data_IF_360019533781
#
_entry.id   IF_360019533781
#
_cell.length_a   1.000
_cell.length_b   1.000
_cell.length_c   1.000
_cell.angle_alpha   90.00
_cell.angle_beta   90.00
_cell.angle_gamma   90.00
#
_symmetry.space_group_name_H-M   'P 1'
#
loop_
_entity.id
_entity.type
_entity.pdbx_description
1 polymer ?
#
# COMPACT_ATOMS: atom_id res chain seq x y z
N UNK A 1 11.63 -14.50 23.13
CA UNK A 1 11.54 -12.99 23.14
C UNK A 1 10.85 -12.57 22.27
N UNK A 2 10.08 -11.84 21.68
CA UNK A 2 9.02 -11.59 20.50
C UNK A 2 10.24 -10.50 20.07
N UNK A 3 9.97 -10.48 18.15
CA UNK A 3 11.22 -9.89 17.09
C UNK A 3 9.73 -8.91 16.39
N UNK A 4 9.67 -7.98 15.89
CA UNK A 4 9.22 -7.22 14.91
C UNK A 4 9.85 -8.09 13.52
N UNK A 5 8.69 -8.14 12.79
CA UNK A 5 8.92 -8.07 11.51
C UNK A 5 8.45 -7.38 10.77
N UNK A 6 9.18 -6.66 9.69
CA UNK A 6 8.94 -5.79 8.85
C UNK A 6 8.85 -5.85 7.31
N UNK A 7 8.27 -5.70 6.80
CA UNK A 7 7.73 -6.25 5.09
C UNK A 7 7.43 -4.94 4.79
N UNK A 8 8.60 -4.52 3.76
CA UNK A 8 8.37 -3.54 2.72
C UNK A 8 8.16 -4.04 1.37
N UNK A 9 7.05 -3.19 0.57
CA UNK A 9 7.01 -4.07 -0.72
C UNK A 9 7.04 -2.11 -1.61
N UNK A 10 7.69 -2.27 -2.23
CA UNK A 10 7.40 -0.88 -2.88
C UNK A 10 7.35 -1.34 -4.15
N UNK A 11 6.58 0.13 -4.95
CA UNK A 11 6.16 0.17 -6.32
C UNK A 11 6.94 -0.05 -7.21
N UNK A 12 6.85 -0.73 -8.65
CA UNK A 12 7.71 -1.01 -9.61
C UNK A 12 8.41 -0.35 -9.89
N UNK A 13 9.92 -0.32 -9.81
CA UNK A 13 11.01 0.49 -10.54
C UNK A 13 11.75 -0.72 -10.96
N UNK A 14 11.84 -0.11 -12.16
CA UNK A 14 12.92 -1.31 -12.81
C UNK A 14 14.60 -1.17 -12.62
N UNK A 15 14.50 0.03 -11.78
CA UNK A 15 16.59 -0.16 -11.61
C UNK A 15 16.15 0.72 -9.74
N UNK A 16 17.43 -0.30 -9.47
CA UNK A 16 17.84 0.56 -7.91
C UNK A 16 18.10 1.92 -8.45
N UNK A 17 17.83 2.96 -9.34
CA UNK A 17 18.63 3.82 -9.63
C UNK A 17 18.31 5.09 -9.29
N UNK A 18 19.26 5.96 -8.23
CA UNK A 18 19.34 7.32 -7.88
C UNK A 18 17.61 7.66 -7.62
N UNK A 19 16.53 7.43 -7.60
CA UNK A 19 14.95 7.95 -7.32
C UNK A 19 14.37 7.28 -6.17
N UNK A 20 14.61 8.05 -4.68
CA UNK A 20 14.69 6.77 -3.90
C UNK A 20 12.71 7.05 -3.17
N UNK A 21 12.20 5.89 -3.36
CA UNK A 21 10.96 6.41 -2.88
C UNK A 21 10.70 6.00 -1.06
N UNK A 22 9.33 6.27 -0.53
CA UNK A 22 9.58 6.72 0.73
C UNK A 22 9.41 5.38 1.53
N UNK A 23 9.32 4.04 0.74
CA UNK A 23 9.29 2.58 1.39
C UNK A 23 11.17 2.48 1.40
N UNK A 24 11.88 2.62 0.51
CA UNK A 24 13.42 2.52 0.50
C UNK A 24 13.75 3.72 1.43
N UNK A 25 13.77 4.98 1.21
CA UNK A 25 13.75 5.44 2.72
C UNK A 25 13.77 5.11 3.70
N UNK A 26 12.13 4.47 4.12
CA UNK A 26 12.03 3.61 5.54
C UNK A 26 12.43 2.49 5.97
N UNK A 27 12.70 1.36 4.94
CA UNK A 27 13.74 0.55 4.87
C UNK A 27 15.18 1.17 5.48
N UNK A 28 15.59 2.15 5.21
CA UNK A 28 17.20 3.05 5.50
C UNK A 28 16.83 3.57 6.97
N UNK A 29 15.58 4.05 7.62
CA UNK A 29 15.08 4.51 8.68
C UNK A 29 15.37 3.44 9.73
N UNK A 30 15.10 2.20 9.45
CA UNK A 30 14.89 0.85 10.04
C UNK A 30 16.03 0.35 10.79
N UNK A 31 15.85 -0.52 12.41
CA UNK A 31 17.21 -0.70 12.63
C UNK A 31 16.83 -2.41 12.34
N UNK A 32 18.01 -2.76 11.59
CA UNK A 32 17.89 -4.54 11.23
C UNK A 32 19.10 -4.91 12.33
N UNK A 33 18.41 -5.84 13.23
CA UNK A 33 18.66 -6.65 14.32
C UNK A 33 17.92 -8.06 14.23
N UNK A 34 18.56 -8.92 15.73
CA UNK A 34 17.61 -9.99 15.81
C UNK A 34 16.36 -9.67 16.27
N UNK A 35 15.96 -8.59 17.26
CA UNK A 35 14.89 -8.10 17.78
C UNK A 35 13.73 -7.09 16.64
N UNK A 36 14.76 -7.03 15.35
CA UNK A 36 13.72 -6.95 14.27
C UNK A 36 14.16 -6.84 12.60
N UNK A 37 13.56 -7.95 12.43
CA UNK A 37 13.65 -8.13 10.85
C UNK A 37 13.60 -6.94 9.64
N UNK A 38 13.82 -7.09 8.77
CA UNK A 38 13.01 -6.11 7.67
C UNK A 38 13.91 -7.03 6.69
N UNK A 39 12.60 -7.00 5.62
CA UNK A 39 12.61 -7.32 4.12
C UNK A 39 12.25 -6.06 3.45
N UNK A 40 12.94 -6.30 2.06
CA UNK A 40 12.39 -4.80 1.39
C UNK A 40 11.97 -5.78 0.23
N UNK A 41 11.05 -5.33 -0.47
CA UNK A 41 11.23 -5.86 -2.37
C UNK A 41 11.28 -4.64 -2.74
N UNK A 42 11.95 -4.18 -4.00
CA UNK A 42 11.70 -3.32 -4.46
C UNK A 42 10.31 -3.28 -5.95
N UNK A 43 9.69 -4.40 -5.54
CA UNK A 43 8.27 -4.56 -6.67
C UNK A 43 9.45 -5.27 -7.98
N UNK A 44 8.83 -5.70 -9.16
CA UNK A 44 9.77 -6.39 -10.19
C UNK A 44 9.12 -5.59 -11.13
N UNK A 45 10.03 -5.56 -11.92
CA UNK A 45 10.40 -5.00 -13.42
C UNK A 45 9.45 -5.76 -14.10
N UNK A 46 8.55 -5.08 -15.33
CA UNK A 46 8.53 -6.34 -16.58
C UNK A 46 9.42 -6.94 -17.20
N UNK A 47 9.36 -7.68 -16.83
CA UNK A 47 10.55 -8.70 -17.23
C UNK A 47 10.02 -8.89 -18.77
N UNK A 48 11.05 -8.51 -20.22
CA UNK A 48 10.47 -8.93 -21.42
C UNK A 48 10.66 -7.97 -21.97
N UNK A 49 12.12 -7.13 -22.67
CA UNK A 49 11.85 -7.03 -24.43
C UNK A 49 14.22 -6.58 -24.27
N UNK A 50 14.54 -7.23 -24.92
CA UNK A 50 15.81 -7.11 -25.34
C UNK A 50 16.42 -5.48 -25.82
N UNK A 51 17.10 -5.60 -25.81
CA UNK A 51 18.51 -4.45 -26.11
C UNK A 51 17.92 -3.16 -27.09
N UNK A 52 17.49 -2.21 -27.13
CA UNK A 52 17.66 -1.04 -27.82
C UNK A 52 15.89 -0.36 -27.72
N UNK A 53 15.43 0.38 -26.84
CA UNK A 53 14.97 1.24 -26.97
C UNK A 53 15.51 2.85 -26.49
N UNK A 54 15.18 3.96 -26.85
CA UNK A 54 15.32 5.01 -26.46
C UNK A 54 14.82 5.78 -25.44
N UNK A 55 14.89 6.97 -25.19
CA UNK A 55 14.37 7.86 -23.88
C UNK A 55 13.17 8.15 -23.77
N UNK A 56 12.39 8.17 -24.71
CA UNK A 56 10.75 7.63 -24.97
C UNK A 56 10.29 6.28 -24.70
N UNK A 57 10.57 5.52 -24.36
CA UNK A 57 9.95 4.26 -23.95
C UNK A 57 9.80 4.00 -22.54
N UNK A 58 10.73 5.10 -21.41
CA UNK A 58 10.36 5.26 -20.08
C UNK A 58 8.78 5.13 -19.84
N UNK A 59 8.45 6.29 -20.35
CA UNK A 59 6.70 6.96 -20.07
C UNK A 59 5.77 5.68 -20.22
N UNK A 60 6.28 4.44 -21.28
CA UNK A 60 5.34 4.31 -21.67
C UNK A 60 5.42 2.55 -21.07
N UNK A 61 6.51 2.54 -20.42
CA UNK A 61 6.89 1.28 -19.39
C UNK A 61 5.73 1.13 -17.98
N UNK A 62 6.03 2.20 -17.59
CA UNK A 62 5.13 2.59 -16.74
C UNK A 62 3.22 2.12 -17.00
N UNK A 63 3.32 2.72 -17.39
CA UNK A 63 1.91 2.52 -18.40
C UNK A 63 1.65 0.90 -19.00
N UNK A 64 2.67 0.16 -19.14
CA UNK A 64 2.42 -1.41 -19.57
C UNK A 64 2.68 -2.15 -18.76
N UNK A 65 3.36 -1.47 -17.47
CA UNK A 65 3.70 -2.17 -16.45
C UNK A 65 2.59 -2.28 -15.62
N UNK A 66 1.87 -1.69 -15.47
CA UNK A 66 0.00 -1.30 -14.65
C UNK A 66 -0.37 -2.36 -15.55
N UNK A 67 -0.47 -3.15 -16.06
CA UNK A 67 -1.05 -4.11 -17.10
C UNK A 67 -1.17 -5.56 -16.99
N UNK A 68 -0.26 -6.04 -15.96
CA UNK A 68 0.24 -7.36 -15.83
C UNK A 68 -0.04 -7.55 -13.94
N UNK A 69 -0.42 -8.33 -13.58
CA UNK A 69 -1.00 -8.64 -12.75
C UNK A 69 0.25 -10.20 -12.13
N UNK A 70 0.77 -10.47 -13.04
CA UNK A 70 2.11 -11.67 -12.25
C UNK A 70 3.09 -10.83 -11.60
N UNK A 71 3.14 -9.79 -11.47
CA UNK A 71 4.21 -9.43 -10.53
C UNK A 71 4.15 -9.28 -9.16
N UNK A 72 2.52 -9.22 -9.20
CA UNK A 72 2.11 -9.18 -7.78
C UNK A 72 2.02 -10.44 -7.22
N UNK A 73 1.61 -11.43 -7.81
CA UNK A 73 1.27 -12.43 -7.55
C UNK A 73 3.02 -13.04 -6.65
N UNK A 74 4.22 -13.04 -8.01
CA UNK A 74 5.08 -13.36 -7.19
C UNK A 74 5.78 -12.17 -6.12
N UNK A 75 5.55 -11.22 -5.52
CA UNK A 75 6.01 -10.56 -4.44
C UNK A 75 5.11 -11.26 -3.17
N UNK A 76 4.08 -11.21 -3.61
CA UNK A 76 3.03 -11.71 -2.03
C UNK A 76 3.59 -12.72 -1.75
N UNK A 77 3.65 -13.89 -2.87
CA UNK A 77 4.24 -15.41 -2.18
C UNK A 77 6.06 -15.08 -1.48
N UNK A 78 6.57 -14.34 -2.10
CA UNK A 78 7.66 -14.35 -1.60
C UNK A 78 7.86 -13.23 0.19
N UNK A 79 7.39 -12.12 -0.09
CA UNK A 79 6.72 -11.76 1.10
C UNK A 79 6.41 -13.13 2.28
N UNK A 80 5.30 -13.34 1.49
CA UNK A 80 4.63 -14.60 2.85
C UNK A 80 5.70 -16.08 3.09
N UNK A 81 6.54 -15.97 2.04
CA UNK A 81 7.85 -17.78 2.20
C UNK A 81 8.66 -17.05 3.42
N UNK A 82 8.76 -16.09 2.99
CA UNK A 82 9.90 -14.72 4.25
C UNK A 82 9.28 -14.86 5.53
N UNK A 83 8.34 -14.38 5.83
CA UNK A 83 7.17 -14.78 7.26
C UNK A 83 7.05 -15.79 7.24
N UNK A 84 6.72 -16.99 6.27
CA UNK A 84 6.60 -17.90 7.47
C UNK A 84 8.15 -18.78 7.63
N UNK A 85 9.16 -19.03 7.16
CA UNK A 85 10.69 -19.07 7.75
C UNK A 85 11.49 -18.44 8.93
N UNK A 86 10.51 -17.38 8.93
CA UNK A 86 11.17 -16.34 10.31
C UNK A 86 10.05 -15.88 11.37
N UNK A 87 8.58 -16.17 11.28
CA UNK A 87 7.68 -15.89 12.07
C UNK A 87 7.76 -16.53 13.48
N UNK A 88 8.16 -16.87 14.52
CA UNK A 88 7.35 -17.26 15.90
C UNK A 88 6.57 -16.87 16.43
N UNK A 89 5.47 -17.92 16.42
CA UNK A 89 4.15 -17.50 17.26
C UNK A 89 4.28 -17.82 18.85
N UNK A 90 5.74 -17.93 18.95
CA UNK A 90 6.09 -18.10 20.84
C UNK A 90 5.24 -19.37 20.90
N UNK A 91 5.51 -19.76 22.17
CA UNK A 91 5.05 -20.35 22.84
C UNK A 91 3.00 -20.40 23.34
N UNK A 92 2.37 -21.22 23.55
CA UNK A 92 0.77 -21.19 24.14
C UNK A 92 1.13 -20.88 25.34
N UNK A 93 0.68 -19.82 26.19
CA UNK A 93 0.44 -19.43 27.63
C UNK A 93 -1.11 -19.29 28.08
N UNK A 94 -1.84 -20.29 28.73
CA UNK A 94 -3.07 -20.04 28.72
C UNK A 94 -3.69 -19.65 27.65
N UNK A 95 -4.14 -20.21 26.77
CA UNK A 95 -4.28 -19.86 24.59
C UNK A 95 -4.18 -18.60 24.88
N UNK A 96 -3.37 -17.97 24.92
CA UNK A 96 -2.81 -16.96 23.95
C UNK A 96 -1.24 -17.22 24.04
N UNK A 97 -1.06 -15.98 22.70
CA UNK A 97 0.02 -16.43 22.54
C UNK A 97 1.24 -14.92 23.24
N UNK A 98 1.74 -14.94 24.75
CA UNK A 98 1.78 -13.74 24.52
C UNK A 98 3.60 -13.09 24.22
N UNK A 99 4.02 -14.00 23.51
CA UNK A 99 5.40 -14.06 23.20
C UNK A 99 5.71 -14.01 21.74
N UNK A 100 4.28 -13.67 21.05
CA UNK A 100 4.27 -13.95 19.56
C UNK A 100 5.00 -12.60 18.66
N UNK A 101 5.62 -13.12 17.58
CA UNK A 101 6.15 -11.98 16.88
C UNK A 101 5.20 -11.26 16.39
N UNK A 102 5.53 -9.73 15.89
CA UNK A 102 4.72 -8.79 15.16
C UNK A 102 4.89 -8.40 13.90
N UNK A 103 3.93 -8.62 13.15
CA UNK A 103 3.96 -8.75 11.56
C UNK A 103 3.14 -6.66 11.80
N UNK A 104 4.40 -6.03 10.97
CA UNK A 104 4.34 -5.12 10.31
C UNK A 104 4.23 -4.96 8.52
N UNK A 105 3.81 -4.36 8.00
CA UNK A 105 4.20 -4.14 6.47
C UNK A 105 3.44 -2.82 6.00
N UNK A 106 4.60 -2.72 5.14
CA UNK A 106 4.38 -1.15 4.34
C UNK A 106 4.14 -1.56 2.82
N UNK A 107 3.75 -1.12 2.16
CA UNK A 107 3.89 -0.29 0.92
C UNK A 107 3.62 1.05 0.39
N UNK A 108 3.98 1.20 -0.82
CA UNK A 108 3.71 2.41 -1.74
C UNK A 108 2.95 1.58 -3.35
N UNK A 109 2.28 2.79 -3.64
CA UNK A 109 1.13 1.86 -5.49
C UNK A 109 0.86 1.22 -5.18
N UNK A 110 1.81 0.21 -6.07
CA UNK A 110 1.47 -1.39 -6.41
C UNK A 110 1.59 -1.80 -5.56
N UNK A 111 3.12 -1.56 -4.59
CA UNK A 111 3.44 -2.12 -3.70
C UNK A 111 2.59 -2.35 -2.38
N UNK A 112 1.88 -0.68 -1.88
CA UNK A 112 0.62 -1.08 -1.03
C UNK A 112 -0.59 -1.91 -1.54
N UNK A 113 -0.93 -2.29 -2.53
CA UNK A 113 -2.02 -2.99 -2.90
C UNK A 113 -1.41 -4.25 -2.78
N UNK A 114 -0.01 -4.54 -3.21
CA UNK A 114 0.57 -5.88 -2.72
C UNK A 114 0.50 -6.03 -0.96
N UNK A 115 0.86 -5.07 -0.73
CA UNK A 115 0.69 -4.98 0.70
C UNK A 115 -0.55 -5.50 1.48
N UNK A 116 -2.08 -4.81 1.41
CA UNK A 116 -3.27 -5.30 1.52
C UNK A 116 -3.53 -6.61 0.99
N UNK A 117 -3.02 -7.32 -0.24
CA UNK A 117 -3.05 -8.22 -0.93
C UNK A 117 -2.60 -9.38 0.13
N UNK A 118 -1.21 -9.40 0.33
CA UNK A 118 -0.31 -10.27 2.04
C UNK A 118 -1.26 -10.30 3.11
N UNK A 119 -1.71 -9.04 3.51
CA UNK A 119 -2.39 -8.82 4.76
C UNK A 119 -3.63 -9.71 4.47
N UNK A 120 -4.50 -10.04 3.41
CA UNK A 120 -5.80 -10.59 3.22
C UNK A 120 -5.16 -11.98 3.12
N UNK A 121 -4.38 -12.28 2.43
CA UNK A 121 -4.01 -13.48 2.53
C UNK A 121 -3.97 -14.28 3.65
N UNK A 122 -2.87 -13.14 4.96
CA UNK A 122 -2.80 -14.31 5.99
C UNK A 122 -3.99 -14.28 6.89
N UNK A 123 -4.64 -13.25 6.78
CA UNK A 123 -6.28 -13.24 6.73
C UNK A 123 -7.08 -14.39 6.68
N UNK A 124 -6.48 -15.20 5.76
CA UNK A 124 -7.64 -15.95 5.22
C UNK A 124 -7.77 -17.14 5.32
N UNK A 125 -5.87 -17.69 5.19
CA UNK A 125 -5.10 -18.47 5.25
C UNK A 125 -4.54 -18.69 6.45
N UNK A 126 -3.67 -17.57 7.09
CA UNK A 126 -2.78 -18.03 8.12
C UNK A 126 -1.56 -18.29 7.65
N UNK A 127 -0.28 -18.02 8.39
CA UNK A 127 1.19 -18.48 7.91
C UNK A 127 1.01 -20.40 8.41
N UNK A 128 1.44 -20.70 7.09
CA UNK A 128 1.76 -22.52 7.16
C UNK A 128 2.75 -22.33 8.06
N UNK A 129 3.03 -23.75 7.71
CA UNK A 129 4.73 -24.45 8.54
C UNK A 129 5.92 -24.36 7.15
N UNK A 130 6.97 -24.00 7.50
CA UNK A 130 7.93 -24.34 6.26
C UNK A 130 7.91 -25.18 5.56
N UNK A 131 8.06 -26.61 5.84
CA UNK A 131 7.63 -27.42 5.43
C UNK A 131 6.27 -27.90 4.03
N UNK A 132 5.59 -27.12 4.09
CA UNK A 132 4.33 -26.71 3.65
C UNK A 132 4.93 -25.80 2.61
N UNK A 133 5.47 -24.77 2.17
CA UNK A 133 5.68 -23.80 1.42
C UNK A 133 5.56 -24.15 -0.19
N UNK A 134 6.05 -25.58 -0.27
CA UNK A 134 5.35 -26.54 -2.09
C UNK A 134 3.51 -26.15 -2.21
N UNK A 135 2.67 -25.98 -1.29
CA UNK A 135 1.66 -25.74 -1.54
C UNK A 135 1.34 -24.39 -1.74
N UNK A 136 1.86 -23.50 -1.32
CA UNK A 136 1.88 -21.57 -1.69
C UNK A 136 1.53 -21.43 -2.63
N UNK A 137 1.23 -22.25 -3.77
CA UNK A 137 1.10 -21.32 -5.12
C UNK A 137 -0.39 -22.30 -5.42
N UNK A 138 -1.12 -23.11 -5.19
CA UNK A 138 -2.48 -23.96 -5.11
C UNK A 138 -3.16 -22.77 -4.06
N UNK A 139 -2.64 -22.98 -2.74
CA UNK A 139 -3.57 -22.21 -1.58
C UNK A 139 -3.68 -20.32 -2.20
N UNK A 140 -2.57 -20.11 -2.64
CA UNK A 140 -2.67 -18.47 -2.91
C UNK A 140 -3.64 -18.69 -4.18
N UNK A 141 -3.65 -19.45 -5.65
CA UNK A 141 -4.73 -19.01 -6.84
C UNK A 141 -5.93 -19.78 -6.01
N UNK A 142 -5.99 -20.30 -4.83
CA UNK A 142 -7.17 -20.55 -4.02
C UNK A 142 -7.93 -19.39 -3.81
N UNK A 143 -7.10 -18.73 -2.94
CA UNK A 143 -7.22 -17.17 -2.17
C UNK A 143 -7.99 -16.30 -3.34
N UNK A 144 -7.52 -16.21 -4.24
CA UNK A 144 -7.38 -15.55 -5.96
C UNK A 144 -8.52 -15.42 -6.26
N UNK A 145 -9.41 -16.58 -6.36
CA UNK A 145 -10.37 -17.43 -6.56
C UNK A 145 -11.69 -17.11 -6.14
N UNK A 146 -11.38 -16.61 -5.14
CA UNK A 146 -12.76 -15.95 -4.01
C UNK A 146 -13.23 -14.67 -4.69
N UNK A 147 -14.48 -14.11 -4.60
CA UNK A 147 -14.73 -12.74 -4.36
C UNK A 147 -15.19 -11.91 -3.42
N UNK A 148 -14.38 -10.79 -3.49
CA UNK A 148 -14.45 -9.80 -2.24
C UNK A 148 -15.93 -9.98 -1.59
N UNK A 149 -17.44 -9.82 -2.72
CA UNK A 149 -18.37 -10.08 -1.96
C UNK A 149 -19.05 -11.40 -2.55
N UNK A 150 -18.79 -12.09 -1.90
CA UNK A 150 -20.00 -13.78 -1.87
C UNK A 150 -21.35 -13.14 -2.41
N UNK A 151 -21.99 -14.19 -3.37
CA UNK A 151 -23.27 -13.47 -3.67
C UNK A 151 -24.39 -13.95 -2.41
N UNK A 152 -25.32 -13.25 -1.73
CA UNK A 152 -26.68 -13.36 -1.00
C UNK A 152 -27.02 -14.45 -1.17
N UNK A 153 -27.07 -15.68 -2.11
CA UNK A 153 -27.09 -17.15 -2.41
C UNK A 153 -26.60 -18.18 -2.25
N UNK A 154 -25.25 -18.08 -1.26
CA UNK A 154 -24.54 -18.68 -1.24
C UNK A 154 -25.05 -19.27 0.12
N UNK A 155 -25.13 -20.73 0.19
CA UNK A 155 -25.49 -21.17 1.18
C UNK A 155 -23.89 -21.95 1.74
N UNK A 156 -24.65 -22.10 3.19
CA UNK A 156 -23.31 -23.03 4.25
C UNK A 156 -22.34 -23.88 3.74
N UNK A 157 -23.05 -24.71 2.59
CA UNK A 157 -22.15 -25.96 1.76
C UNK A 157 -21.17 -25.22 0.68
N UNK A 158 -21.59 -23.87 0.51
CA UNK A 158 -20.90 -23.35 -0.63
C UNK A 158 -20.29 -22.02 -0.34
N UNK A 159 -19.66 -21.86 0.47
CA UNK A 159 -19.16 -20.87 1.29
C UNK A 159 -17.41 -20.33 0.04
N UNK A 160 -17.54 -19.36 -0.56
CA UNK A 160 -16.25 -18.98 -1.38
C UNK A 160 -14.84 -19.26 -0.41
N UNK A 161 -15.31 -19.16 0.63
CA UNK A 161 -13.39 -19.75 1.36
C UNK A 161 -13.98 -21.48 1.94
N UNK A 162 -14.73 -22.17 1.02
CA UNK A 162 -14.91 -23.64 1.35
C UNK A 162 -13.31 -24.52 0.86
N UNK A 163 -12.60 -23.77 -0.44
CA UNK A 163 -11.51 -23.94 -0.86
C UNK A 163 -10.72 -24.00 0.50
N UNK A 164 -10.55 -22.49 1.25
CA UNK A 164 -9.85 -22.07 2.04
C UNK A 164 -9.85 -22.73 3.39
N UNK A 165 -11.12 -22.91 3.73
CA UNK A 165 -10.99 -23.78 4.94
C UNK A 165 -10.40 -25.52 4.81
N UNK A 166 -10.52 -26.16 3.79
CA UNK A 166 -10.56 -27.47 4.01
C UNK A 166 -8.76 -27.11 3.70
N UNK A 167 -8.01 -25.92 3.62
CA UNK A 167 -6.13 -25.98 3.95
C UNK A 167 -6.31 -25.81 5.42
N UNK A 168 -7.11 -25.18 5.61
CA UNK A 168 -7.00 -24.86 7.46
C UNK A 168 -7.10 -25.74 7.97
N UNK A 169 -8.30 -26.72 7.70
CA UNK A 169 -8.36 -27.84 8.20
C UNK A 169 -7.10 -28.72 8.59
N UNK A 170 -6.57 -29.41 7.58
CA UNK A 170 -5.68 -30.09 7.30
C UNK A 170 -4.06 -29.33 7.43
N UNK A 171 -3.70 -28.21 7.17
CA UNK A 171 -2.56 -27.63 7.10
C UNK A 171 -2.50 -27.34 8.89
N UNK A 172 -2.93 -26.91 9.83
CA UNK A 172 -2.75 -26.14 10.94
C UNK A 172 -2.64 -24.93 11.01
N UNK A 173 -2.79 -24.42 10.33
CA UNK A 173 -2.29 -22.74 10.26
C UNK A 173 -2.54 -21.74 11.25
N UNK A 174 -1.41 -20.96 11.63
CA UNK A 174 -1.47 -20.13 12.55
C UNK A 174 -2.44 -18.77 11.44
N UNK A 175 -3.35 -18.13 12.53
CA UNK A 175 -3.72 -17.01 12.19
C UNK A 175 -3.15 -15.94 12.91
N UNK A 176 -1.79 -15.31 12.85
CA UNK A 176 -1.49 -13.34 13.53
C UNK A 176 -2.26 -12.50 13.14
N UNK A 177 -2.22 -12.00 14.38
CA UNK A 177 -2.73 -10.34 14.03
C UNK A 177 -1.86 -9.89 13.37
N UNK A 178 -1.93 -8.67 12.59
CA UNK A 178 -1.28 -7.95 11.60
C UNK A 178 -1.41 -7.20 12.77
N UNK A 179 -0.05 -6.55 13.05
CA UNK A 179 0.63 -5.05 13.96
C UNK A 179 0.00 -4.09 13.45
N UNK A 180 0.60 -3.69 12.08
CA UNK A 180 0.74 -2.60 11.44
C UNK A 180 0.57 -2.89 9.83
N UNK A 181 -0.26 -2.07 8.95
CA UNK A 181 -0.48 -1.81 7.69
C UNK A 181 -0.10 -0.17 7.81
N UNK A 182 1.03 0.11 6.87
CA UNK A 182 1.63 1.42 6.33
C UNK A 182 1.19 1.37 5.37
N UNK A 183 1.10 2.72 4.47
CA UNK A 183 0.27 2.80 2.85
C UNK A 183 0.91 4.23 2.67
N UNK A 184 1.68 3.97 1.41
CA UNK A 184 1.71 5.57 0.51
C UNK A 184 0.45 4.91 -0.42
N UNK A 185 -0.06 6.05 -0.70
CA UNK A 185 -1.31 6.07 -1.89
C UNK A 185 -1.31 4.89 -2.84
N UNK A 186 -2.33 4.25 -2.25
CA UNK A 186 -1.97 2.72 -2.78
C UNK A 186 -3.35 3.07 -4.09
N UNK A 187 -2.57 2.56 -4.84
CA UNK A 187 -3.78 2.61 -6.34
C UNK A 187 -3.93 0.90 -6.59
N UNK A 188 -5.07 0.67 -7.29
CA UNK A 188 -5.09 -0.62 -7.63
C UNK A 188 -4.27 -1.62 -8.85
N UNK A 189 -4.04 -2.36 -9.04
CA UNK A 189 -2.86 -2.63 -9.98
C UNK A 189 -3.45 -3.74 -10.59
N UNK A 190 -4.95 -3.84 -11.28
CA UNK A 190 -5.84 -5.16 -11.94
C UNK A 190 -6.75 -4.99 -13.07
N UNK A 191 -5.52 -4.81 -14.18
CA UNK A 191 -5.75 -5.33 -15.82
C UNK A 191 -5.76 -6.61 -15.68
N UNK A 192 -6.75 -7.94 -15.27
CA UNK A 192 -6.35 -9.21 -15.28
C UNK A 192 -6.97 -9.34 -16.49
N UNK A 193 -6.04 -10.22 -17.78
CA UNK A 193 -6.28 -10.18 -18.31
C UNK A 193 -6.70 -12.09 -18.43
N UNK A 194 -8.32 -12.23 -18.21
CA UNK A 194 -8.82 -13.49 -18.06
C UNK A 194 -9.99 -13.89 -19.39
N UNK A 195 -9.19 -15.45 -20.42
CA UNK A 195 -10.26 -15.57 -21.02
C UNK A 195 -10.33 -14.66 -21.95
N UNK A 196 -9.34 -14.09 -22.38
CA UNK A 196 -9.42 -12.77 -23.48
C UNK A 196 -10.26 -11.38 -22.79
N UNK A 197 -10.77 -11.56 -21.82
CA UNK A 197 -11.82 -10.49 -21.00
C UNK A 197 -10.70 -9.61 -20.23
N UNK A 198 -10.82 -8.42 -20.57
CA UNK A 198 -10.09 -7.83 -18.99
C UNK A 198 -11.29 -7.61 -17.88
N UNK A 199 -10.59 -8.13 -16.80
CA UNK A 199 -11.37 -8.29 -15.56
C UNK A 199 -11.04 -7.28 -14.23
N UNK A 200 -11.36 -6.46 -13.94
CA UNK A 200 -11.05 -5.77 -12.30
C UNK A 200 -11.66 -6.60 -11.69
N UNK A 201 -10.64 -7.27 -11.20
CA UNK A 201 -11.06 -8.17 -9.99
C UNK A 201 -10.33 -7.39 -8.68
N UNK A 202 -10.90 -7.32 -7.40
CA UNK A 202 -10.67 -7.28 -5.99
C UNK A 202 -10.28 -8.38 -5.66
N UNK A 203 -9.43 -8.48 -4.90
CA UNK A 203 -9.15 -9.45 -3.91
C UNK A 203 -9.77 -9.22 -2.56
N UNK A 204 -10.65 -9.95 -2.17
CA UNK A 204 -11.20 -9.96 -0.46
C UNK A 204 -10.04 -9.99 0.61
N UNK A 205 -11.19 -8.93 1.37
CA UNK A 205 -9.80 -8.44 2.20
C UNK A 205 -8.65 -7.27 2.37
N UNK A 206 -8.99 -6.99 1.21
CA UNK A 206 -8.40 -5.79 0.90
C UNK A 206 -8.28 -4.08 1.03
N UNK A 207 -9.83 -4.07 1.23
CA UNK A 207 -10.70 -2.56 2.15
C UNK A 207 -10.98 -2.47 3.63
N UNK A 208 -11.03 -4.09 3.76
CA UNK A 208 -11.50 -4.28 4.69
C UNK A 208 -10.91 -4.98 5.54
N UNK A 209 -9.84 -5.88 6.49
CA UNK A 209 -9.51 -6.72 7.33
C UNK A 209 -9.26 -6.39 9.04
N UNK A 210 -10.04 -7.24 9.64
CA UNK A 210 -10.05 -7.06 11.16
C UNK A 210 -9.27 -7.75 11.79
N UNK A 211 -8.17 -8.46 11.06
CA UNK A 211 -6.66 -8.97 11.86
C UNK A 211 -5.56 -7.85 11.87
N UNK A 212 -6.06 -6.68 11.01
CA UNK A 212 -5.10 -5.50 11.26
C UNK A 212 -5.18 -4.39 12.22
N UNK A 213 -4.03 -4.09 12.99
CA UNK A 213 -4.98 -3.49 14.62
C UNK A 213 -4.55 -2.09 14.11
N UNK A 214 -3.31 -1.79 13.67
CA UNK A 214 -2.95 -0.33 12.90
C UNK A 214 -3.04 -0.27 11.38
N UNK A 215 -3.73 1.10 10.98
CA UNK A 215 -3.71 1.45 9.73
C UNK A 215 -3.46 2.55 9.15
N UNK A 216 -2.10 2.99 8.72
CA UNK A 216 -1.72 4.67 8.69
C UNK A 216 -2.23 4.43 6.74
N UNK A 217 -2.46 5.75 6.43
CA UNK A 217 -2.95 5.88 4.62
C UNK A 217 -1.98 6.99 4.48
N UNK A 218 -1.19 7.70 3.78
CA UNK A 218 -0.98 9.16 2.96
C UNK A 218 -1.65 8.86 1.86
N UNK A 219 -2.72 9.75 1.28
CA UNK A 219 -2.94 10.21 -0.06
C UNK A 219 -2.48 11.17 -0.46
N UNK A 220 -2.52 11.24 -1.94
CA UNK A 220 -2.09 12.70 -3.09
C UNK A 220 -3.47 13.08 -2.66
N UNK A 221 -3.17 14.56 -2.93
CA UNK A 221 -4.54 15.67 -3.21
C UNK A 221 -3.97 15.61 -5.06
N UNK A 222 -3.71 16.09 -5.42
CA UNK A 222 -3.33 16.61 -6.51
C UNK A 222 -2.77 15.77 -8.13
N UNK A 223 -2.83 14.39 -7.67
CA UNK A 223 -2.87 12.89 -9.26
C UNK A 223 -4.00 12.94 -9.18
N UNK A 224 -4.03 13.35 -10.83
CA UNK A 224 -4.83 13.50 -11.71
C UNK A 224 -4.96 12.17 -12.84
N UNK A 225 -3.91 10.91 -12.75
CA UNK A 225 -3.89 10.45 -13.78
C UNK A 225 -5.00 9.07 -13.50
N UNK A 226 -5.77 8.77 -14.54
CA UNK A 226 -6.72 8.10 -14.92
C UNK A 226 -6.47 7.12 -14.06
N UNK A 227 -5.62 6.23 -14.28
CA UNK A 227 -5.17 4.83 -13.94
C UNK A 227 -4.44 4.87 -12.33
N UNK A 228 -4.17 5.92 -11.68
CA UNK A 228 -3.56 6.45 -10.30
C UNK A 228 -5.11 6.68 -9.62
N UNK A 229 -6.20 6.31 -9.61
CA UNK A 229 -7.48 6.45 -8.50
C UNK A 229 -6.95 6.01 -7.07
N UNK A 230 -7.04 6.80 -5.76
CA UNK A 230 -6.64 6.07 -4.58
C UNK A 230 -7.83 4.68 -4.27
N UNK A 231 -7.50 3.84 -3.57
CA UNK A 231 -8.04 3.22 -3.12
C UNK A 231 -8.12 2.89 -1.33
N UNK A 232 -9.09 4.09 -1.16
CA UNK A 232 -9.59 3.87 0.07
C UNK A 232 -9.61 2.91 1.03
N UNK A 233 -9.16 2.75 2.44
CA UNK A 233 -9.43 1.74 3.53
C UNK A 233 -11.06 2.45 3.89
N UNK A 234 -11.47 1.31 4.29
CA UNK A 234 -13.24 1.55 5.00
C UNK A 234 -12.76 2.15 6.56
N UNK A 235 -13.42 3.14 6.78
CA UNK A 235 -13.42 3.43 8.24
C UNK A 235 -13.46 2.62 9.03
N UNK A 236 -13.98 2.84 10.22
CA UNK A 236 -14.57 2.40 11.91
C UNK A 236 -14.66 0.81 12.21
N UNK A 237 -14.15 0.70 11.23
CA UNK A 237 -14.07 -1.28 11.50
C UNK A 237 -13.42 -1.71 12.88
N UNK A 238 -13.63 -3.13 13.37
CA UNK A 238 -13.43 -4.01 14.28
C UNK A 238 -11.85 -4.27 14.12
N UNK A 239 -11.69 -4.45 15.56
CA UNK A 239 -9.90 -5.22 15.37
C UNK A 239 -10.46 -6.58 15.90
N UNK A 240 -10.23 -7.42 15.33
CA UNK A 240 -10.40 -9.37 16.67
C UNK A 240 -9.14 -9.36 16.50
N UNK A 241 -7.84 -9.65 15.49
CA UNK A 241 -6.95 -10.14 15.79
C UNK A 241 -6.84 -11.47 14.72
N UNK A 242 -7.52 -12.26 15.62
CA UNK A 242 -7.92 -13.58 14.65
C UNK A 242 -9.16 -13.37 14.08
N UNK A 243 -9.45 -13.80 12.78
CA UNK A 243 -11.03 -13.77 12.29
C UNK A 243 -11.95 -14.16 12.95
N UNK A 244 -11.28 -15.57 14.04
CA UNK A 244 -12.40 -16.64 14.78
C UNK A 244 -12.57 -15.94 15.80
N UNK A 245 -11.84 -15.17 16.21
CA UNK A 245 -11.76 -14.26 18.21
C UNK A 245 -13.39 -13.50 17.77
N UNK A 246 -13.09 -13.08 19.14
CA UNK A 246 -14.53 -11.93 19.44
C UNK A 246 -13.87 -10.20 19.18
N UNK A 247 -14.40 -9.47 18.90
CA UNK A 247 -14.30 -8.08 18.26
C UNK A 247 -13.38 -7.75 20.30
N UNK A 248 -11.83 -7.39 19.60
CA UNK A 248 -10.44 -6.76 20.55
C UNK A 248 -11.19 -5.03 20.73
N UNK A 249 -11.45 -4.87 19.80
CA UNK A 249 -12.03 -3.06 20.31
C UNK A 249 -12.04 -2.67 18.63
N UNK A 250 -12.22 -1.16 18.15
CA UNK A 250 -11.68 -0.71 17.08
C UNK A 250 -10.64 -0.69 16.43
N UNK A 251 -10.20 -0.71 15.09
CA UNK A 251 -9.08 -0.38 14.17
C UNK A 251 -8.56 0.97 14.80
N UNK A 252 -7.24 1.03 15.02
CA UNK A 252 -6.30 2.40 14.68
C UNK A 252 -5.98 2.69 13.75
N UNK A 253 -7.19 3.82 13.31
CA UNK A 253 -6.77 3.49 11.25
C UNK A 253 -7.32 5.10 11.57
N UNK A 254 -5.70 5.68 10.94
CA UNK A 254 -5.82 7.10 10.43
C UNK A 254 -5.18 7.16 9.03
N UNK A 255 -6.20 7.63 8.36
CA UNK A 255 -6.14 8.20 6.69
C UNK A 255 -5.54 9.70 6.33
N UNK A 256 -4.46 9.97 5.82
CA UNK A 256 -4.42 11.53 5.47
C UNK A 256 -3.80 12.01 4.25
N UNK A 257 -4.65 12.74 3.65
CA UNK A 257 -4.01 13.68 2.69
C UNK A 257 -3.09 14.39 2.67
N UNK A 258 -2.28 14.74 2.11
CA UNK A 258 -1.03 15.43 1.62
C UNK A 258 -1.33 16.29 -0.05
N UNK A 259 -0.55 17.54 0.07
CA UNK A 259 0.17 17.76 -1.38
C UNK A 259 0.61 17.63 -2.00
N UNK A 260 0.54 17.32 -3.15
CA UNK A 260 1.79 16.61 -4.35
C UNK A 260 0.94 15.95 -4.98
N UNK A 261 1.37 15.17 -5.96
CA UNK A 261 0.96 13.64 -6.81
C UNK A 261 1.46 12.81 -6.90
N UNK A 262 1.13 11.37 -7.00
CA UNK A 262 1.30 10.29 -6.63
C UNK A 262 3.06 10.16 -5.92
N UNK A 263 4.08 10.60 -7.13
CA UNK A 263 5.60 10.66 -5.98
C UNK A 263 5.95 11.65 -4.96
N UNK A 264 5.27 12.85 -5.01
CA UNK A 264 5.31 13.55 -4.14
C UNK A 264 4.82 12.82 -2.76
N UNK A 265 3.55 11.91 -2.45
CA UNK A 265 3.61 11.31 -1.59
C UNK A 265 4.40 10.15 -0.74
N UNK A 266 4.60 9.05 -2.41
CA UNK A 266 5.17 8.00 -2.08
C UNK A 266 6.99 7.66 -2.87
N UNK A 267 7.36 9.12 -2.84
CA UNK A 267 8.58 9.15 -3.57
C UNK A 267 8.79 8.89 -4.96
N UNK A 268 10.21 8.82 -5.25
CA UNK A 268 10.32 8.19 -6.52
C UNK A 268 11.30 9.26 -7.97
N UNK A 269 11.03 10.58 -7.13
CA UNK A 269 11.47 11.63 -7.98
C UNK A 269 13.07 11.55 -7.23
N UNK A 270 14.28 12.53 -8.31
CA UNK A 270 15.85 12.78 -7.43
C UNK A 270 15.82 13.27 -5.98
N UNK A 271 16.32 12.97 -5.28
CA UNK A 271 17.00 13.65 -3.75
C UNK A 271 16.64 15.10 -3.87
N UNK A 272 16.87 15.85 -4.72
CA UNK A 272 16.65 17.73 -4.55
C UNK A 272 15.45 17.90 -4.79
N UNK A 273 14.56 17.14 -5.31
CA UNK A 273 13.66 17.56 -5.76
C UNK A 273 12.36 16.59 -5.32
N UNK A 274 12.71 16.27 -3.64
CA UNK A 274 11.73 15.34 -3.56
C UNK A 274 11.83 16.31 -1.70
N UNK A 275 11.46 17.07 -1.56
CA UNK A 275 11.40 17.74 -0.59
C UNK A 275 9.86 17.43 0.19
N UNK A 276 8.47 17.63 -0.67
CA UNK A 276 7.22 17.03 -0.38
C UNK A 276 7.32 15.53 -0.10
N UNK A 277 7.82 15.06 -0.48
CA UNK A 277 8.11 13.25 -0.26
C UNK A 277 8.25 12.89 1.42
N UNK A 278 9.11 13.96 1.45
CA UNK A 278 9.56 13.55 3.34
C UNK A 278 8.90 13.86 4.23
N UNK A 279 7.79 14.63 4.00
CA UNK A 279 6.52 15.32 4.76
C UNK A 279 5.82 14.28 5.41
N UNK A 280 5.26 13.05 4.52
CA UNK A 280 4.38 11.52 4.60
C UNK A 280 5.01 10.59 4.73
N UNK A 281 6.81 10.70 4.58
CA UNK A 281 7.68 9.58 5.52
C UNK A 281 7.57 10.05 7.22
N UNK A 282 7.94 11.10 7.32
CA UNK A 282 8.05 12.09 8.71
C UNK A 282 6.71 11.58 9.20
N UNK A 283 5.50 11.65 8.86
CA UNK A 283 4.33 11.38 9.40
C UNK A 283 4.23 9.95 9.29
N UNK A 284 4.49 9.27 8.61
CA UNK A 284 4.52 7.45 8.61
C UNK A 284 5.20 7.42 9.78
N UNK A 285 6.41 7.47 9.95
CA UNK A 285 7.20 7.33 10.95
C UNK A 285 6.72 7.54 12.41
N UNK A 286 6.24 9.06 12.49
CA UNK A 286 6.01 9.03 13.57
C UNK A 286 4.62 8.66 14.19
N UNK A 287 3.72 8.46 12.93
CA UNK A 287 2.61 7.70 13.36
C UNK A 287 2.71 6.19 13.93
N UNK A 288 3.59 5.79 13.49
CA UNK A 288 3.92 4.35 13.72
C UNK A 288 4.85 3.92 14.90
N UNK A 289 5.67 4.66 14.74
CA UNK A 289 6.81 4.40 16.20
C UNK A 289 6.01 3.74 17.56
N UNK A 290 4.66 4.73 17.83
CA UNK A 290 3.96 4.12 19.15
C UNK A 290 3.61 2.56 19.09
N UNK A 291 3.77 1.94 17.69
CA UNK A 291 2.92 0.99 17.14
C UNK A 291 4.28 -0.20 17.95
N UNK A 292 5.32 -0.18 18.11
CA UNK A 292 6.53 -0.43 18.53
C UNK A 292 7.40 -1.20 17.59
N UNK A 293 7.81 -0.13 16.46
CA UNK A 293 8.53 -0.18 15.61
C UNK A 293 10.02 0.49 16.45
N UNK A 294 10.91 -0.30 15.45
CA UNK A 294 12.10 0.91 16.17
C UNK A 294 13.07 1.49 14.89
N UNK A 295 13.14 2.60 15.11
CA UNK A 295 14.02 3.37 14.42
C UNK A 295 15.27 3.67 14.67
N UNK A 296 16.37 3.96 13.86
CA UNK A 296 17.21 4.73 13.67
C UNK A 296 17.44 6.61 13.84
N UNK A 297 17.37 7.22 14.52
CA UNK A 297 17.37 9.12 14.46
C UNK A 297 18.32 9.28 13.94
N UNK A 298 19.38 8.87 14.03
CA UNK A 298 20.95 9.34 13.55
C UNK A 298 20.31 9.55 11.91
N UNK A 299 19.67 7.96 10.86
CA UNK A 299 19.14 8.04 9.92
C UNK A 299 18.19 8.71 9.66
N UNK A 300 16.98 9.23 10.28
CA UNK A 300 15.92 10.41 10.43
C UNK A 300 16.10 11.15 9.87
N UNK A 301 17.15 12.00 10.88
CA UNK A 301 17.58 13.34 10.53
C UNK A 301 18.55 13.65 9.54
N UNK A 302 19.31 12.66 9.23
CA UNK A 302 20.11 12.66 7.83
C UNK A 302 18.73 12.60 6.26
N UNK A 303 18.45 11.53 6.45
CA UNK A 303 18.00 11.33 5.08
C UNK A 303 16.45 11.81 5.47
N UNK A 304 15.73 11.83 6.13
CA UNK A 304 14.41 12.36 6.41
C UNK A 304 14.14 13.68 6.44
N UNK A 305 15.07 14.45 7.48
CA UNK A 305 14.74 15.60 7.84
C UNK A 305 15.81 16.98 7.22
N UNK A 306 16.95 16.25 7.01
CA UNK A 306 18.07 16.62 5.73
C UNK A 306 19.08 17.95 7.24
N UNK A 307 18.77 17.06 8.56
CA UNK A 307 19.48 18.38 9.03
C UNK A 307 21.47 17.94 9.70
N UNK A 308 21.72 16.89 8.85
CA UNK A 308 22.82 16.24 8.92
C UNK A 308 23.71 17.21 7.72
N UNK A 309 24.81 17.96 8.90
CA UNK A 309 25.51 18.98 8.12
C UNK A 309 26.75 18.66 7.29
N UNK A 310 27.00 16.86 7.43
CA UNK A 310 27.78 16.69 7.09
C UNK A 310 27.20 15.67 5.05
N UNK A 311 26.27 15.79 4.83
CA UNK A 311 25.83 15.47 3.83
C UNK A 311 24.53 16.79 3.38
N UNK A 312 24.52 17.25 2.87
CA UNK A 312 24.28 18.40 2.08
C UNK A 312 23.50 18.02 0.77
N UNK A 313 23.47 16.57 0.75
CA UNK A 313 22.41 15.69 -0.24
C UNK A 313 21.31 15.56 -0.18
N UNK A 314 20.76 15.86 1.21
CA UNK A 314 19.73 15.36 1.69
C UNK A 314 18.98 16.70 1.94
N UNK A 315 17.86 16.85 1.08
CA UNK A 315 17.00 18.49 1.54
C UNK A 315 16.22 18.19 2.44
N UNK A 316 15.51 19.29 2.87
CA UNK A 316 14.72 19.41 4.08
C UNK A 316 13.25 18.87 3.83
N UNK A 317 12.04 18.60 4.41
CA UNK A 317 11.06 18.60 4.29
C UNK A 317 10.37 20.02 3.98
N UNK A 318 9.75 20.23 2.57
CA UNK A 318 9.51 21.39 2.18
C UNK A 318 7.63 21.41 1.64
N UNK A 319 7.22 21.82 3.07
CA UNK A 319 5.25 22.20 2.48
C UNK A 319 4.81 23.01 0.96
N UNK A 320 5.92 23.85 1.07
CA UNK A 320 5.81 24.89 -0.30
C UNK A 320 6.16 25.22 -1.40
N UNK A 321 6.93 23.67 -1.17
CA UNK A 321 7.57 22.98 -2.83
C UNK A 321 7.43 22.60 -3.57
N UNK A 322 6.62 23.20 -5.33
CA UNK A 322 5.67 23.55 -6.24
C UNK A 322 5.78 21.63 -6.48
N UNK A 323 4.72 21.43 -6.41
CA UNK A 323 3.96 19.88 -6.94
C UNK A 323 4.33 19.38 -8.29
N UNK A 324 5.01 17.82 -8.39
CA UNK A 324 5.54 17.89 -9.70
C UNK A 324 4.29 17.52 -10.73
N UNK A 325 4.41 17.70 -12.03
CA UNK A 325 3.39 17.75 -13.38
C UNK A 325 3.77 15.73 -13.39
N UNK A 326 2.94 15.01 -12.90
CA UNK A 326 2.81 13.73 -13.40
C UNK A 326 2.37 13.33 -14.92
N UNK A 327 1.38 13.86 -15.29
CA UNK A 327 0.94 14.46 -16.68
C UNK A 327 1.78 14.42 -17.92
N UNK A 328 2.13 13.98 -17.91
CA UNK A 328 3.34 13.51 -19.35
C UNK A 328 1.85 13.39 -20.74
N UNK A 329 3.15 13.21 -22.04
CA UNK A 329 2.59 13.78 -23.14
C UNK A 329 1.73 12.07 -23.41
N UNK A 330 1.90 10.96 -22.73
CA UNK A 330 1.16 9.90 -22.89
C UNK A 330 0.04 9.50 -22.03
N UNK A 331 0.36 10.27 -20.84
CA UNK A 331 -0.95 10.19 -19.69
C UNK A 331 -1.68 11.21 -20.57
N UNK A 332 -1.59 12.10 -20.79
CA UNK A 332 -2.61 12.61 -21.88
C UNK A 332 -3.58 12.67 -22.73
N UNK A 333 -3.14 11.50 -23.59
CA UNK A 333 -3.59 11.03 -24.73
C UNK A 333 -4.67 9.77 -23.88
N UNK A 334 -3.79 9.17 -22.96
CA UNK A 334 -5.12 8.06 -22.28
C UNK A 334 -6.35 8.64 -21.44
N UNK A 335 -5.66 10.32 -21.01
CA UNK A 335 -7.27 10.73 -20.28
C UNK A 335 -8.32 10.98 -21.19
N UNK A 336 -8.71 10.74 -22.75
CA UNK A 336 -9.63 10.87 -23.69
C UNK A 336 -10.14 9.43 -24.15
N UNK A 337 -9.18 8.45 -23.16
CA UNK A 337 -9.88 7.19 -23.52
C UNK A 337 -11.13 7.07 -22.30
N UNK A 338 -12.72 6.79 -23.44
CA UNK A 338 -13.60 6.58 -22.15
C UNK A 338 -13.13 4.93 -21.69
N UNK A 339 -13.50 4.69 -20.64
CA UNK A 339 -13.58 4.17 -19.55
C UNK A 339 -14.87 3.67 -18.83
N UNK A 340 -15.30 2.69 -18.03
CA UNK A 340 -16.33 3.04 -16.51
C UNK A 340 -15.94 3.66 -15.48
N UNK A 341 -16.65 4.41 -14.96
CA UNK A 341 -16.80 5.60 -14.46
C UNK A 341 -16.20 5.30 -12.82
N UNK A 342 -15.13 5.13 -12.22
CA UNK A 342 -14.76 4.88 -11.28
C UNK A 342 -15.56 5.20 -10.59
N UNK A 343 -15.75 4.65 -8.83
CA UNK A 343 -16.30 4.70 -7.35
C UNK A 343 -15.67 6.52 -6.93
N UNK A 344 -14.77 6.95 -7.00
CA UNK A 344 -13.50 7.77 -6.76
C UNK A 344 -13.80 8.81 -8.22
N UNK A 345 -14.30 8.68 -8.79
CA UNK A 345 -14.44 9.82 -9.65
C UNK A 345 -14.95 11.42 -9.23
N UNK A 346 -14.37 12.35 -9.52
CA UNK A 346 -14.65 13.90 -8.48
C UNK A 346 -16.29 14.53 -9.60
N UNK A 347 -15.85 14.11 -10.91
CA UNK A 347 -17.37 14.64 -11.45
C UNK A 347 -18.54 14.32 -11.63
N UNK A 348 -18.24 12.70 -11.84
CA UNK A 348 -19.61 11.93 -12.12
C UNK A 348 -19.39 11.19 -11.08
N UNK A 349 -19.45 11.32 -9.37
CA UNK A 349 -19.27 10.31 -8.16
C UNK A 349 -20.91 10.10 -8.36
N UNK A 350 -20.89 8.92 -8.18
CA UNK A 350 -22.36 7.70 -7.90
C UNK A 350 -22.91 7.36 -9.03
N UNK A 351 -22.52 8.26 -10.34
CA UNK A 351 -22.77 7.20 -11.45
C UNK A 351 -22.16 6.43 -12.00
N UNK A 352 -22.68 5.39 -13.05
CA UNK A 352 -22.89 4.15 -13.73
C UNK A 352 -22.63 4.62 -15.23
N UNK A 353 -21.89 4.36 -15.53
CA UNK A 353 -21.46 4.88 -17.23
C UNK A 353 -19.95 4.54 -17.75
N UNK A 354 -19.63 4.77 -19.15
CA UNK A 354 -18.64 5.22 -19.58
C UNK A 354 -18.30 6.70 -19.27
N UNK A 355 -17.37 7.05 -19.29
CA UNK A 355 -16.94 8.69 -19.12
C UNK A 355 -15.63 8.62 -19.25
N UNK A 356 -15.04 10.59 -19.74
CA UNK A 356 -13.79 10.57 -20.65
C UNK A 356 -13.16 10.88 -19.34
N UNK A 357 -12.13 10.85 -18.79
CA UNK A 357 -11.59 10.92 -17.29
C UNK A 357 -11.31 12.40 -17.98
N UNK A 358 -10.52 12.98 -18.95
CA UNK A 358 -9.97 14.57 -19.10
C UNK A 358 -9.12 15.07 -17.71
N UNK A 359 -8.22 14.50 -17.39
CA UNK A 359 -7.24 14.68 -16.20
C UNK A 359 -8.17 14.82 -14.39
N UNK A 360 -9.56 14.60 -14.74
CA UNK A 360 -10.46 14.57 -13.40
C UNK A 360 -9.69 14.35 -12.18
N UNK A 361 -9.90 15.45 -11.40
CA UNK A 361 -9.08 15.72 -9.59
C UNK A 361 -9.76 14.39 -9.17
N UNK A 362 -8.93 14.05 -8.12
CA UNK A 362 -9.54 13.21 -7.13
C UNK A 362 -10.75 13.23 -5.97
N UNK A 363 -11.84 12.36 -6.36
CA UNK A 363 -12.73 12.84 -5.04
C UNK A 363 -11.80 12.39 -3.61
N UNK A 364 -11.89 13.94 -2.37
CA UNK A 364 -11.75 13.57 -1.47
C UNK A 364 -12.72 13.46 -0.13
N UNK A 365 -13.09 12.58 0.31
CA UNK A 365 -14.45 12.63 1.02
C UNK A 365 -14.40 13.43 2.09
N UNK A 366 -15.43 14.19 2.13
CA UNK A 366 -16.32 15.19 3.29
C UNK A 366 -15.62 15.11 4.57
N UNK A 367 -14.94 14.00 4.83
CA UNK A 367 -14.77 14.12 6.61
C UNK A 367 -13.21 13.68 6.18
N UNK A 368 -12.42 13.88 5.15
CA UNK A 368 -10.64 13.50 5.26
C UNK A 368 -10.38 13.91 6.10
N UNK A 369 -9.03 13.56 6.50
CA UNK A 369 -8.05 14.43 7.07
C UNK A 369 -7.25 14.71 6.39
N UNK A 370 -6.61 16.10 6.73
CA UNK A 370 -5.74 16.63 5.26
C UNK A 370 -4.39 17.15 6.71
N UNK A 371 -3.22 16.15 6.05
CA UNK A 371 -1.82 17.16 6.71
C UNK A 371 -1.85 18.13 6.83
N UNK A 372 -1.03 19.27 7.83
CA UNK A 372 -1.08 20.64 7.92
C UNK A 372 -0.13 21.10 7.50
N UNK A 373 0.78 20.50 6.83
CA UNK A 373 1.49 21.20 5.51
C UNK A 373 0.17 21.58 4.63
N UNK A 374 -0.58 21.12 4.34
CA UNK A 374 -1.58 21.25 3.16
C UNK A 374 -2.09 22.94 3.71
N UNK A 375 -2.11 23.20 4.93
CA UNK A 375 -2.83 24.30 4.91
C UNK A 375 -1.71 25.39 5.32
N UNK A 376 -0.42 24.92 5.77
CA UNK A 376 0.72 25.77 5.62
C UNK A 376 1.16 26.16 4.10
N UNK A 377 0.08 25.13 3.03
CA UNK A 377 0.50 25.27 1.30
C UNK A 377 -0.90 26.37 1.00
N UNK A 378 -2.19 26.26 1.61
CA UNK A 378 -2.78 27.35 1.54
C UNK A 378 -2.52 28.31 1.98
N UNK A 379 -1.79 28.73 2.93
CA UNK A 379 -1.63 29.83 3.44
C UNK A 379 -0.57 30.79 2.76
N UNK A 380 -0.18 29.74 1.85
CA UNK A 380 1.12 30.87 1.04
C UNK A 380 0.29 31.63 -0.17
N UNK A 381 -0.86 31.23 -0.73
CA UNK A 381 -1.49 31.75 -1.51
C UNK A 381 -1.33 31.13 -3.10
N UNK A 382 -0.27 30.25 -2.97
CA UNK A 382 0.00 29.73 -4.45
C UNK A 382 -0.54 28.29 -4.76
N UNK A 383 -1.63 28.11 -3.91
CA UNK A 383 -2.30 26.51 -3.87
C UNK A 383 -3.69 26.48 -3.73
N UNK A 384 -4.73 26.12 -4.45
CA UNK A 384 -5.91 26.36 -4.32
C UNK A 384 -6.83 24.82 -5.14
N UNK A 385 -6.61 24.16 -4.89
CA UNK A 385 -7.02 22.62 -5.73
C UNK A 385 -8.58 22.17 -5.64
N UNK A 386 -9.60 22.62 -6.52
CA UNK A 386 -11.10 22.30 -6.82
C UNK A 386 -11.77 21.17 -5.78
N UNK A 387 -10.45 19.93 -5.56
CA UNK A 387 -11.10 19.22 -4.76
C UNK A 387 -11.13 18.89 -3.15
N UNK A 388 -10.87 20.29 -2.92
CA UNK A 388 -11.05 19.90 -1.36
C UNK A 388 -12.43 19.89 -0.79
N UNK A 389 -12.50 19.67 0.26
CA UNK A 389 -13.63 19.55 1.47
C UNK A 389 -13.99 20.83 1.43
N UNK A 390 -15.46 21.13 1.59
CA UNK A 390 -15.98 22.59 2.11
C UNK A 390 -15.21 22.90 3.72
N UNK A 391 -15.12 22.26 4.08
CA UNK A 391 -15.07 22.10 5.46
C UNK A 391 -13.56 21.09 6.05
N UNK A 392 -12.66 21.37 5.64
CA UNK A 392 -10.90 20.54 5.67
C UNK A 392 -10.56 20.32 6.98
N UNK A 393 -10.54 19.19 7.22
CA UNK A 393 -9.73 18.83 8.64
C UNK A 393 -8.53 18.80 8.67
N UNK A 394 -7.59 19.24 9.38
CA UNK A 394 -6.20 19.13 9.60
C UNK A 394 -5.84 18.81 10.47
N UNK A 395 -4.84 17.54 10.63
CA UNK A 395 -4.11 17.19 11.56
C UNK A 395 -2.89 16.83 11.55
N UNK A 396 -1.82 16.91 12.19
CA UNK A 396 -0.50 16.40 12.29
C UNK A 396 0.38 15.17 11.97
#
# INVERSE_FOLDING_TARGET
MSKNIVILLDGTSNEISADRTNVLRLFGTLEHSDRQLVYYDPGVGTFGADENWSSFSRDATEVWGLATGWGLDHNVKEAYRFLVENYDAGPVEKGAHPDRDRIYIFGFSRGAYTARVLAGFIHAFGLTKSIYLNLLDYAYRTYKGIPEQPPVTASNTTSPFAGMRLYEKTLDNDRPPIKLLGLFDTVASMIEMGHGRIQLKTHPFTHKNPSVEWVRQALAIDERRTMFRPELWTPDQDYRGNPFAPVKGKQNFKEVWFSGVHGDVGGGYPELESPQAKIPLDWMIRETQPAGLIYRQDIIDRIVLGLDPKHPEYVKPSPVYPPHDSMNAAWRILEWIPRRTPLTSWRNAGERGLYVPRSDPRLIPSGALLHSSVKTRLDNGNYDPPNLPSNPQFVD
#
